data_IF_180332868992
#
_entry.id   IF_180332868992
#
_cell.length_a   1.000
_cell.length_b   1.000
_cell.length_c   1.000
_cell.angle_alpha   90.00
_cell.angle_beta   90.00
_cell.angle_gamma   90.00
#
_symmetry.space_group_name_H-M   'P 1'
#
loop_
_entity.id
_entity.type
_entity.pdbx_description
1 polymer ?
#
# COMPACT_ATOMS: atom_id res chain seq x y z
N UNK A 1 32.33 -14.14 -9.81
CA UNK A 1 31.17 -14.44 -10.55
C UNK A 1 30.62 -13.25 -8.84
N UNK A 2 30.31 -12.16 -9.33
CA UNK A 2 29.28 -11.16 -8.38
C UNK A 2 28.48 -11.84 -7.30
N UNK A 3 28.55 -12.09 -6.19
CA UNK A 3 27.60 -12.46 -5.35
C UNK A 3 26.13 -11.63 -5.93
N UNK A 4 25.00 -12.46 -6.18
CA UNK A 4 23.67 -11.84 -6.24
C UNK A 4 23.13 -10.74 -5.13
N UNK A 5 22.60 -9.96 -5.35
CA UNK A 5 21.91 -8.92 -4.50
C UNK A 5 21.12 -9.36 -3.38
N UNK A 6 20.67 -8.78 -2.36
CA UNK A 6 20.09 -9.32 -1.33
C UNK A 6 18.86 -8.44 -1.39
N UNK A 7 17.91 -9.02 -1.41
CA UNK A 7 16.11 -8.80 -1.47
C UNK A 7 15.39 -8.75 -0.16
N UNK A 8 15.22 -7.77 0.60
CA UNK A 8 14.47 -7.18 1.92
C UNK A 8 13.01 -7.01 1.04
N UNK A 9 12.02 -7.02 1.68
CA UNK A 9 10.74 -6.57 1.49
C UNK A 9 9.69 -6.25 2.49
N UNK A 10 9.36 -5.03 2.24
CA UNK A 10 8.47 -4.76 3.33
C UNK A 10 6.52 -4.15 2.70
N UNK A 11 6.00 -5.14 3.34
CA UNK A 11 4.19 -5.16 3.22
C UNK A 11 3.33 -4.28 4.25
N UNK A 12 2.70 -3.60 3.82
CA UNK A 12 1.57 -2.72 3.84
C UNK A 12 0.19 -3.84 4.76
N UNK A 13 0.06 -3.19 6.10
CA UNK A 13 -1.55 -3.39 6.28
C UNK A 13 -2.36 -2.78 5.61
N UNK A 14 -2.72 -3.25 4.43
CA UNK A 14 -3.51 -3.06 2.93
C UNK A 14 -5.12 -3.11 3.52
N UNK A 15 -6.00 -2.47 3.13
CA UNK A 15 -7.50 -2.32 3.05
C UNK A 15 -7.86 -3.39 1.64
N UNK A 16 -7.38 -2.51 0.58
CA UNK A 16 -7.38 -3.11 -0.59
C UNK A 16 -7.38 -1.42 -1.94
N UNK A 17 -6.78 -1.92 -2.83
CA UNK A 17 -6.75 -0.82 -3.81
C UNK A 17 -8.02 -0.79 -4.56
N UNK A 18 -8.08 0.63 -5.09
CA UNK A 18 -9.26 0.87 -5.62
C UNK A 18 -8.79 1.10 -7.27
N UNK A 19 -10.32 1.42 -7.80
CA UNK A 19 -10.24 1.49 -9.18
C UNK A 19 -9.05 2.76 -9.68
N UNK A 20 -8.24 2.33 -10.69
CA UNK A 20 -7.28 3.36 -11.64
C UNK A 20 -8.22 4.17 -12.06
N UNK A 21 -9.46 3.54 -12.75
CA UNK A 21 -10.13 4.77 -14.37
C UNK A 21 -10.94 5.31 -13.28
N UNK A 22 -11.70 5.05 -11.60
CA UNK A 22 -12.58 6.05 -11.14
C UNK A 22 -11.43 6.26 -10.51
N UNK A 23 -10.52 6.83 -10.12
CA UNK A 23 -9.18 7.82 -9.74
C UNK A 23 -8.92 9.23 -10.93
N UNK A 24 -8.97 8.85 -11.66
CA UNK A 24 -8.80 9.29 -13.22
C UNK A 24 -10.63 10.51 -13.27
N UNK A 25 -11.38 9.56 -13.12
CA UNK A 25 -12.49 10.39 -13.30
C UNK A 25 -12.68 11.40 -12.15
N UNK A 26 -12.52 10.80 -10.74
CA UNK A 26 -12.51 12.02 -9.77
C UNK A 26 -11.91 12.68 -9.74
N UNK A 27 -10.65 12.60 -10.12
CA UNK A 27 -9.79 14.06 -10.51
C UNK A 27 -10.40 14.77 -11.22
N UNK A 28 -10.50 14.16 -12.36
CA UNK A 28 -11.08 15.30 -13.71
C UNK A 28 -12.73 16.05 -13.32
N UNK A 29 -13.07 15.23 -12.12
CA UNK A 29 -13.93 15.66 -11.67
C UNK A 29 -14.21 17.17 -10.30
N UNK A 30 -13.01 16.91 -9.85
CA UNK A 30 -12.35 18.08 -9.24
C UNK A 30 -12.16 19.48 -10.06
N UNK A 31 -11.40 18.98 -11.04
CA UNK A 31 -10.86 20.05 -11.82
C UNK A 31 -11.79 20.91 -12.37
N UNK A 32 -12.63 20.31 -12.95
CA UNK A 32 -14.18 20.52 -13.43
C UNK A 32 -14.97 21.51 -12.55
N UNK A 33 -15.06 21.43 -11.35
CA UNK A 33 -15.41 21.77 -10.30
C UNK A 33 -14.83 23.00 -9.96
N UNK A 34 -13.75 23.05 -10.22
CA UNK A 34 -12.85 23.96 -9.52
C UNK A 34 -12.09 24.87 -10.70
N UNK A 35 -12.49 24.67 -11.91
CA UNK A 35 -11.81 25.46 -13.02
C UNK A 35 -10.57 25.20 -13.32
N UNK A 36 -9.84 24.27 -12.63
CA UNK A 36 -8.22 24.09 -12.96
C UNK A 36 -7.70 22.92 -12.68
N UNK A 37 -6.96 22.11 -13.02
CA UNK A 37 -6.99 20.31 -12.75
C UNK A 37 -6.14 20.05 -11.96
N UNK A 38 -6.40 19.22 -11.11
CA UNK A 38 -5.52 18.84 -10.15
C UNK A 38 -3.71 18.10 -10.47
N UNK A 39 -3.63 19.00 -9.80
CA UNK A 39 -1.93 18.45 -9.79
C UNK A 39 -1.16 17.76 -8.84
N UNK A 40 -1.82 17.91 -7.66
CA UNK A 40 -0.96 16.86 -6.20
C UNK A 40 -2.14 16.90 -5.31
N UNK A 41 -2.47 15.70 -4.93
CA UNK A 41 -3.34 15.07 -4.01
C UNK A 41 -2.70 14.23 -2.91
N UNK A 42 -3.00 14.57 -1.34
CA UNK A 42 -3.12 14.04 -0.64
C UNK A 42 -4.20 13.25 0.00
N UNK A 43 -4.80 12.04 0.16
CA UNK A 43 -5.20 11.48 0.52
C UNK A 43 -5.56 11.31 2.01
N UNK A 44 -4.93 12.11 2.74
CA UNK A 44 -5.34 12.48 4.39
C UNK A 44 -4.07 13.36 4.48
N UNK A 45 -4.65 14.56 5.41
CA UNK A 45 -2.97 15.48 6.44
C UNK A 45 -2.41 14.31 6.76
N UNK A 46 -1.60 15.61 7.60
CA UNK A 46 -0.26 15.23 8.16
C UNK A 46 -0.92 14.43 9.83
N UNK A 47 -1.34 13.69 10.44
CA UNK A 47 -0.74 12.86 11.54
C UNK A 47 -2.94 12.89 12.39
N UNK A 48 -2.56 12.80 13.58
CA UNK A 48 -4.13 12.69 14.02
C UNK A 48 -4.89 14.28 14.37
N UNK A 49 -3.99 15.35 14.64
CA UNK A 49 -3.76 16.74 14.68
C UNK A 49 -4.59 17.46 13.35
N UNK A 50 -4.59 16.58 12.15
CA UNK A 50 -4.97 17.64 11.46
C UNK A 50 -6.40 16.78 10.69
N UNK A 51 -6.97 15.88 11.43
CA UNK A 51 -8.27 15.06 11.58
C UNK A 51 -8.13 14.62 10.13
N UNK A 52 -7.03 14.22 9.10
CA UNK A 52 -6.85 13.59 7.99
C UNK A 52 -8.14 13.57 6.63
N UNK A 53 -7.98 14.93 6.52
CA UNK A 53 -8.73 15.26 5.56
C UNK A 53 -7.96 15.04 3.99
N UNK A 54 -8.60 14.83 3.12
CA UNK A 54 -7.51 14.82 1.92
C UNK A 54 -7.54 16.29 1.36
N UNK A 55 -6.37 16.75 0.58
CA UNK A 55 -6.21 17.81 0.22
C UNK A 55 -6.10 17.66 -1.40
N UNK A 56 -6.70 18.26 -2.31
CA UNK A 56 -6.79 18.36 -3.46
C UNK A 56 -5.74 20.22 -4.08
N UNK A 57 -4.43 19.82 -4.51
CA UNK A 57 -4.13 21.49 -5.38
C UNK A 57 -4.38 21.62 -6.67
N UNK A 58 -4.47 22.64 -7.01
CA UNK A 58 -4.89 22.64 -8.20
C UNK A 58 -3.05 23.59 -8.95
N UNK A 59 -3.15 23.42 -10.51
CA UNK A 59 -2.38 24.32 -11.28
C UNK A 59 -2.24 25.51 -11.21
N UNK A 60 -3.74 26.17 -11.06
CA UNK A 60 -3.92 27.59 -10.26
C UNK A 60 -2.82 28.16 -9.19
N UNK A 61 -2.51 27.35 -8.54
CA UNK A 61 -1.41 27.30 -7.19
C UNK A 61 -2.62 26.94 -5.82
N UNK A 62 -3.90 26.90 -5.84
CA UNK A 62 -4.89 26.94 -4.65
C UNK A 62 -5.13 25.54 -4.22
N UNK A 63 -5.66 25.15 -2.83
CA UNK A 63 -6.20 23.93 -2.59
C UNK A 63 -7.22 23.81 -1.80
N UNK A 64 -8.10 22.60 -2.18
CA UNK A 64 -9.13 22.02 -1.32
C UNK A 64 -8.93 21.33 -0.55
N UNK A 65 -9.57 21.39 0.65
CA UNK A 65 -9.71 20.57 1.72
C UNK A 65 -10.73 20.02 2.31
N UNK A 66 -11.24 18.78 3.03
CA UNK A 66 -12.69 18.24 3.66
C UNK A 66 -13.96 19.25 3.28
N UNK A 67 -14.04 19.15 1.98
CA UNK A 67 -15.44 19.42 1.29
C UNK A 67 -15.97 17.77 1.13
N UNK A 68 -17.44 18.25 0.36
CA UNK A 68 -17.99 17.13 0.39
C UNK A 68 -17.36 16.49 -1.14
N UNK A 69 -17.04 17.22 -1.63
CA UNK A 69 -16.17 16.42 -2.95
C UNK A 69 -14.16 15.83 -2.36
N UNK A 70 -13.98 16.70 -1.78
CA UNK A 70 -12.53 15.52 -1.49
C UNK A 70 -12.89 14.76 -0.48
N UNK A 71 -14.23 14.62 0.23
CA UNK A 71 -14.15 13.67 0.92
C UNK A 71 -14.97 12.35 0.20
N UNK A 72 -14.99 12.92 -1.04
CA UNK A 72 -16.07 11.71 -2.05
C UNK A 72 -15.13 10.56 -1.75
N UNK A 73 -13.89 10.49 -2.37
CA UNK A 73 -12.87 9.49 -2.55
C UNK A 73 -12.78 8.91 -1.30
N UNK A 74 -12.73 8.53 -0.58
CA UNK A 74 -12.96 7.73 0.74
C UNK A 74 -14.04 7.46 0.63
N UNK A 75 -14.60 8.12 0.52
CA UNK A 75 -16.48 7.10 0.77
C UNK A 75 -16.93 5.85 -0.51
N UNK A 76 -16.27 6.66 -1.54
CA UNK A 76 -16.21 5.53 -2.62
C UNK A 76 -15.06 4.57 -2.87
N UNK A 77 -13.79 4.54 -1.96
CA UNK A 77 -12.76 3.28 -2.00
C UNK A 77 -13.25 2.01 -1.02
N UNK A 78 -13.84 2.75 0.53
CA UNK A 78 -14.39 1.73 1.51
C UNK A 78 -15.38 0.88 0.96
N UNK A 79 -16.47 0.88 0.15
CA UNK A 79 -17.96 0.27 -0.41
C UNK A 79 -17.81 0.36 -1.92
N UNK A 80 -16.78 0.79 -2.48
CA UNK A 80 -17.31 0.79 -3.78
C UNK A 80 -16.47 0.71 -4.95
N UNK A 81 -15.12 0.82 -4.66
CA UNK A 81 -14.24 1.19 -5.60
C UNK A 81 -12.92 -0.41 -5.47
N UNK A 82 -13.19 -0.83 -4.23
CA UNK A 82 -12.27 -1.97 -4.49
C UNK A 82 -12.02 -3.00 -5.14
N UNK A 83 -10.87 -3.68 -6.37
CA UNK A 83 -10.59 -4.52 -6.84
C UNK A 83 -11.20 -6.24 -6.12
N UNK A 84 -11.72 -6.72 -6.70
CA UNK A 84 -12.27 -7.96 -6.66
C UNK A 84 -11.98 -9.14 -5.87
N UNK A 85 -10.45 -9.35 -6.29
CA UNK A 85 -9.37 -9.99 -5.61
C UNK A 85 -9.11 -9.14 -4.08
N UNK A 86 -9.16 -8.08 -3.10
CA UNK A 86 -9.15 -7.78 -2.63
C UNK A 86 -9.99 -7.86 -1.59
N UNK A 87 -11.26 -8.50 -1.93
CA UNK A 87 -12.13 -9.58 -1.22
C UNK A 87 -12.08 -10.92 -0.70
N UNK A 88 -11.19 -11.19 -1.27
CA UNK A 88 -10.93 -12.65 -0.84
C UNK A 88 -9.31 -12.83 -0.94
N UNK A 89 -8.65 -11.55 -0.27
CA UNK A 89 -7.41 -11.75 -0.52
C UNK A 89 -6.89 -12.75 0.68
N UNK A 90 -5.97 -13.55 0.85
CA UNK A 90 -5.18 -14.52 1.46
C UNK A 90 -4.07 -13.94 2.14
N UNK A 91 -3.92 -13.01 2.13
CA UNK A 91 -2.76 -11.42 2.87
C UNK A 91 -3.62 -10.57 4.01
N UNK A 92 -4.87 -11.08 4.17
CA UNK A 92 -5.91 -10.41 4.98
C UNK A 92 -5.65 -11.42 6.30
N UNK A 93 -4.69 -11.38 6.64
CA UNK A 93 -4.29 -12.74 7.87
C UNK A 93 -2.65 -12.38 8.27
N UNK A 94 -2.75 -12.70 9.16
CA UNK A 94 -0.49 -12.61 9.80
C UNK A 94 0.12 -13.52 8.88
N UNK A 95 -0.73 -13.90 7.99
CA UNK A 95 0.56 -14.83 6.92
C UNK A 95 1.08 -13.85 5.58
N UNK A 96 2.02 -12.99 6.23
CA UNK A 96 2.44 -12.41 5.60
C UNK A 96 3.81 -12.66 4.44
N UNK A 97 3.82 -11.83 3.21
CA UNK A 97 4.78 -12.29 2.08
C UNK A 97 6.02 -12.04 2.64
N UNK A 98 5.71 -10.19 3.09
CA UNK A 98 7.20 -9.52 3.08
C UNK A 98 8.37 -9.59 4.68
N UNK A 99 9.31 -9.79 4.26
CA UNK A 99 10.27 -10.42 5.77
C UNK A 99 9.34 -8.75 7.15
N UNK A 100 8.78 -7.41 6.21
CA UNK A 100 8.81 -6.74 7.46
C UNK A 100 7.28 -6.31 7.23
N UNK A 101 6.01 -6.07 8.02
CA UNK A 101 4.89 -5.71 7.35
C UNK A 101 4.52 -4.47 8.28
N UNK A 102 4.32 -3.33 7.68
CA UNK A 102 3.79 -1.86 8.25
C UNK A 102 2.34 -1.37 8.10
N UNK A 103 2.03 -0.61 9.43
CA UNK A 103 0.71 -0.01 9.36
C UNK A 103 0.72 1.06 10.50
N UNK A 104 -0.38 1.51 10.56
CA UNK A 104 -1.24 2.65 11.23
C UNK A 104 -1.34 1.43 12.73
N UNK A 105 -0.71 2.13 13.93
CA UNK A 105 -1.28 1.08 14.96
C UNK A 105 -2.84 1.65 15.39
N UNK A 106 -4.03 0.91 15.11
CA UNK A 106 -4.96 1.26 15.07
C UNK A 106 -5.31 0.56 16.39
N UNK A 107 -6.24 1.24 17.26
CA UNK A 107 -6.14 0.38 18.58
C UNK A 107 -5.36 0.99 19.69
N UNK A 108 -4.65 1.50 19.43
CA UNK A 108 -2.98 1.52 20.15
C UNK A 108 -3.96 3.07 21.56
N UNK A 109 -4.63 4.03 21.41
CA UNK A 109 -5.26 4.29 22.59
C UNK A 109 -5.86 4.06 23.54
N UNK A 110 -6.86 2.58 23.34
CA UNK A 110 -7.25 1.92 24.30
C UNK A 110 -6.00 0.80 24.92
N UNK A 111 -4.97 1.07 24.29
CA UNK A 111 -4.08 -0.44 24.99
C UNK A 111 -3.27 0.46 25.68
N UNK A 112 -2.62 1.70 25.31
CA UNK A 112 -1.58 2.45 25.99
C UNK A 112 -2.16 4.06 25.30
N UNK A 113 -2.71 5.04 26.39
CA UNK A 113 -3.35 5.77 25.54
C UNK A 113 -1.97 6.88 26.22
N UNK A 114 -0.82 6.40 27.06
CA UNK A 114 0.51 7.52 26.92
C UNK A 114 1.52 7.65 25.81
N UNK A 115 1.41 6.51 25.02
CA UNK A 115 1.95 6.11 23.74
C UNK A 115 1.72 6.81 22.24
N UNK A 116 0.12 7.36 22.89
CA UNK A 116 -0.44 8.11 21.21
C UNK A 116 0.13 9.74 20.79
N UNK A 117 1.10 9.89 19.95
CA UNK A 117 1.90 10.61 19.22
C UNK A 117 0.94 11.60 18.16
N UNK A 118 0.91 12.95 18.25
CA UNK A 118 0.17 13.40 17.88
C UNK A 118 0.26 14.11 16.08
N UNK A 119 0.99 12.76 15.79
CA UNK A 119 1.64 12.51 14.17
C UNK A 119 0.98 11.25 13.96
N UNK A 120 0.94 10.22 14.97
CA UNK A 120 1.05 8.75 15.04
C UNK A 120 2.07 7.70 14.70
N UNK A 121 1.51 6.74 15.61
CA UNK A 121 2.02 5.54 15.76
C UNK A 121 2.01 4.41 14.62
N UNK A 122 3.27 3.84 14.11
CA UNK A 122 2.92 2.65 13.38
C UNK A 122 3.00 1.48 13.96
N UNK A 123 2.39 0.34 13.77
CA UNK A 123 2.57 -0.89 14.08
C UNK A 123 3.67 -1.39 13.27
N UNK A 124 4.37 -2.29 13.79
CA UNK A 124 5.44 -2.86 12.68
C UNK A 124 5.64 -4.81 13.12
N UNK A 125 5.56 -5.33 12.19
CA UNK A 125 5.48 -6.79 12.17
C UNK A 125 6.92 -7.35 11.75
N UNK A 126 7.91 -7.82 12.25
CA UNK A 126 8.89 -8.65 11.96
C UNK A 126 8.33 -9.82 11.73
N UNK A 127 8.23 -10.71 9.90
CA UNK A 127 7.90 -11.97 10.12
C UNK A 127 8.86 -12.87 10.17
N UNK A 128 10.22 -12.77 10.01
CA UNK A 128 11.11 -13.44 9.49
C UNK A 128 12.55 -12.76 10.68
N UNK A 129 13.63 -13.29 10.81
CA UNK A 129 15.39 -12.89 11.52
C UNK A 129 15.90 -11.89 10.58
N UNK A 130 15.29 -12.15 9.15
CA UNK A 130 16.35 -10.54 8.55
C UNK A 130 15.46 -9.98 8.18
N UNK A 131 14.04 -9.64 8.47
CA UNK A 131 12.93 -8.70 8.55
C UNK A 131 13.56 -7.82 10.39
N UNK A 132 13.79 -8.81 11.28
CA UNK A 132 14.07 -8.15 12.70
C UNK A 132 15.59 -7.27 12.65
N UNK A 133 16.26 -8.29 11.96
CA UNK A 133 17.55 -7.66 11.56
C UNK A 133 17.79 -6.38 11.59
N UNK A 134 17.05 -6.26 10.06
CA UNK A 134 16.47 -4.62 8.98
C UNK A 134 16.39 -3.86 10.35
N UNK A 135 15.16 -4.08 10.70
CA UNK A 135 14.48 -3.22 11.43
C UNK A 135 15.41 -3.01 12.80
N UNK A 136 15.90 -3.28 13.39
CA UNK A 136 17.07 -3.25 14.44
C UNK A 136 17.78 -2.51 14.33
N UNK A 137 18.80 -2.24 13.11
CA UNK A 137 19.37 -1.88 12.17
C UNK A 137 19.18 -0.19 11.99
N UNK A 138 17.54 -0.14 11.90
CA UNK A 138 16.88 1.23 11.85
C UNK A 138 16.67 1.90 12.97
N UNK A 139 17.09 1.57 14.27
CA UNK A 139 16.78 2.02 15.98
C UNK A 139 17.46 3.25 16.05
N UNK A 140 18.40 3.78 15.17
CA UNK A 140 19.02 4.99 15.11
C UNK A 140 17.72 5.91 14.57
N UNK A 141 17.26 5.68 14.30
CA UNK A 141 16.10 6.48 13.53
C UNK A 141 14.60 6.50 14.06
N UNK A 142 14.74 5.23 14.84
CA UNK A 142 12.97 4.44 15.16
C UNK A 142 12.96 4.42 17.08
N UNK A 143 12.17 4.76 17.25
CA UNK A 143 12.04 4.41 18.66
C UNK A 143 11.09 3.37 18.58
N UNK A 144 11.22 2.08 18.97
CA UNK A 144 10.50 0.73 19.05
C UNK A 144 10.27 0.05 20.56
N UNK A 145 9.23 -0.13 20.45
CA UNK A 145 8.30 -0.71 21.73
C UNK A 145 7.89 -1.91 21.49
N UNK A 146 8.43 -3.32 21.96
CA UNK A 146 7.95 -4.63 21.75
C UNK A 146 7.04 -4.84 22.13
N UNK A 147 5.81 -5.58 21.51
CA UNK A 147 4.73 -5.86 21.80
C UNK A 147 3.89 -6.94 21.59
N UNK A 148 2.88 -7.56 21.96
CA UNK A 148 2.51 -8.47 21.47
C UNK A 148 1.55 -8.84 19.75
N UNK A 149 1.92 -9.66 19.36
CA UNK A 149 0.83 -10.21 18.11
C UNK A 149 -0.44 -9.71 17.99
N UNK A 150 -1.04 -9.71 19.50
CA UNK A 150 -2.71 -9.98 19.55
C UNK A 150 -2.92 -8.14 19.86
N UNK A 151 -2.18 -7.42 20.06
CA UNK A 151 -1.77 -5.76 20.32
C UNK A 151 -2.16 -5.30 19.31
N UNK A 152 -1.28 -5.67 18.10
CA UNK A 152 -1.29 -5.25 16.81
C UNK A 152 -2.82 -5.78 15.74
N UNK A 153 -2.90 -7.40 15.59
CA UNK A 153 -3.79 -8.17 15.32
C UNK A 153 -5.05 -7.76 15.91
N UNK A 154 -5.55 -6.62 16.52
CA UNK A 154 -6.57 -6.40 17.43
C UNK A 154 -7.98 -6.04 16.56
N UNK A 155 -9.28 -6.07 17.09
CA UNK A 155 -10.71 -5.66 16.59
C UNK A 155 -10.98 -4.26 15.36
N UNK A 156 -9.85 -3.31 15.48
CA UNK A 156 -9.76 -1.99 15.02
C UNK A 156 -8.72 -2.15 13.63
N UNK A 157 -7.78 -3.34 13.68
CA UNK A 157 -7.02 -3.58 12.93
C UNK A 157 -7.62 -5.11 12.10
N UNK A 158 -8.95 -4.61 11.08
CA UNK A 158 -9.46 -6.20 10.74
C UNK A 158 -8.82 -6.60 9.70
N UNK A 159 -7.85 -5.96 9.01
CA UNK A 159 -6.86 -6.14 7.64
C UNK A 159 -5.86 -7.32 8.12
N UNK A 160 -5.70 -7.71 9.11
CA UNK A 160 -4.71 -9.12 9.79
C UNK A 160 -5.78 -9.91 10.10
N UNK A 161 -6.95 -9.88 10.27
CA UNK A 161 -7.76 -11.28 9.91
C UNK A 161 -8.88 -11.47 9.08
N UNK A 162 -9.79 -10.38 8.12
CA UNK A 162 -10.51 -10.90 7.75
C UNK A 162 -10.48 -10.01 6.67
N UNK A 163 -11.39 -10.28 5.39
CA UNK A 163 -11.17 -9.32 3.88
C UNK A 163 -12.50 -8.26 4.26
N UNK A 164 -11.95 -6.86 3.28
CA UNK A 164 -13.52 -5.84 3.49
C UNK A 164 -14.18 -6.38 3.13
N UNK A 165 -15.76 -6.32 3.65
CA UNK A 165 -16.91 -6.75 3.36
C UNK A 165 -17.17 -5.65 2.16
N UNK A 166 -17.93 -6.10 0.55
CA UNK A 166 -18.34 -5.02 -0.13
C UNK A 166 -19.78 -5.05 0.20
N UNK A 167 -20.31 -3.89 0.38
CA UNK A 167 -21.78 -3.33 0.15
C UNK A 167 -22.27 -2.97 -1.27
N UNK A 168 -21.51 -2.79 -2.26
CA UNK A 168 -22.01 -1.39 -2.78
C UNK A 168 -21.61 -1.09 -4.21
N UNK A 169 -20.23 -2.16 -4.62
CA UNK A 169 -19.22 -1.71 -5.46
C UNK A 169 -20.27 -2.67 -7.08
N UNK A 170 -21.08 -3.16 -7.38
CA UNK A 170 -22.17 -3.79 -8.20
C UNK A 170 -22.71 -2.60 -8.43
N UNK A 171 -23.27 -2.32 -7.58
CA UNK A 171 -24.59 -0.95 -7.93
C UNK A 171 -23.68 0.58 -7.57
N UNK A 172 -22.67 0.32 -8.00
CA UNK A 172 -21.96 1.46 -8.22
C UNK A 172 -21.47 1.64 -9.57
N UNK A 173 -20.93 0.55 -9.99
CA UNK A 173 -20.82 0.08 -11.64
C UNK A 173 -21.32 0.47 -12.14
N UNK A 174 -22.46 -0.21 -12.27
CA UNK A 174 -23.93 -0.58 -13.10
C UNK A 174 -24.14 1.01 -13.02
N UNK A 175 -24.23 1.83 -11.96
CA UNK A 175 -24.95 3.55 -12.16
C UNK A 175 -24.04 4.08 -12.83
N UNK A 176 -22.69 3.80 -12.67
CA UNK A 176 -21.72 4.45 -13.31
C UNK A 176 -21.73 4.38 -14.84
N UNK A 177 -21.88 2.98 -15.28
CA UNK A 177 -22.15 2.93 -16.84
C UNK A 177 -23.05 3.49 -17.38
N UNK A 178 -24.39 3.86 -16.78
CA UNK A 178 -25.38 4.76 -17.25
C UNK A 178 -25.36 5.96 -17.24
N UNK A 179 -24.72 6.77 -16.12
CA UNK A 179 -25.03 7.66 -16.37
C UNK A 179 -23.76 8.89 -16.02
N UNK A 180 -22.46 7.86 -16.15
CA UNK A 180 -21.15 8.52 -15.83
C UNK A 180 -21.07 8.92 -13.75
N UNK A 181 -20.38 8.90 -13.64
CA UNK A 181 -19.32 9.05 -12.44
C UNK A 181 -20.10 9.81 -11.66
N UNK A 182 -19.83 11.17 -11.74
CA UNK A 182 -20.69 12.47 -11.20
C UNK A 182 -21.83 12.10 -10.94
N UNK A 183 -22.99 11.47 -11.88
CA UNK A 183 -24.36 11.34 -11.81
C UNK A 183 -24.66 10.29 -11.38
N UNK A 184 -23.81 9.37 -10.91
CA UNK A 184 -24.13 8.05 -9.97
C UNK A 184 -23.52 8.48 -8.86
N UNK A 185 -22.56 9.34 -8.37
CA UNK A 185 -22.26 9.38 -7.04
C UNK A 185 -23.37 10.36 -6.55
N UNK A 186 -24.08 11.11 -6.98
CA UNK A 186 -25.39 11.78 -7.01
C UNK A 186 -26.76 10.64 -6.48
N UNK A 187 -26.87 10.16 -7.47
CA UNK A 187 -28.12 9.22 -7.40
C UNK A 187 -27.69 8.16 -6.48
N UNK A 188 -26.95 7.84 -5.70
CA UNK A 188 -25.93 6.75 -4.52
C UNK A 188 -26.16 8.38 -3.27
N UNK A 189 -26.12 9.00 -3.48
CA UNK A 189 -26.22 9.58 -2.15
C UNK A 189 -24.80 10.19 -1.50
N UNK A 190 -24.03 9.76 -2.50
CA UNK A 190 -22.39 10.24 -2.12
C UNK A 190 -21.69 11.82 -2.43
N UNK A 191 -22.98 12.31 -3.10
CA UNK A 191 -22.75 13.75 -3.23
C UNK A 191 -24.32 14.77 -3.84
N UNK A 192 -23.57 15.67 -3.10
CA UNK A 192 -25.13 16.83 -3.52
C UNK A 192 -25.16 17.54 -2.37
N UNK A 193 -26.64 18.32 -2.11
CA UNK A 193 -26.67 19.23 -0.80
C UNK A 193 -27.08 18.53 0.35
N UNK A 194 -27.63 17.55 0.22
CA UNK A 194 -28.38 16.30 1.57
C UNK A 194 -27.12 16.16 2.01
N UNK A 195 -25.87 15.74 1.52
CA UNK A 195 -24.87 14.95 1.41
C UNK A 195 -23.95 16.15 2.32
N UNK A 196 -24.11 17.31 1.19
CA UNK A 196 -23.07 18.45 1.94
C UNK A 196 -23.45 18.95 3.54
N UNK A 197 -24.75 18.92 3.65
CA UNK A 197 -25.45 19.54 4.68
C UNK A 197 -24.99 18.26 6.06
N UNK A 198 -25.02 17.22 5.40
CA UNK A 198 -24.22 15.74 6.24
C UNK A 198 -23.21 16.27 7.05
N UNK A 199 -21.92 16.50 6.06
CA UNK A 199 -20.75 16.66 6.37
C UNK A 199 -20.15 17.66 6.79
N UNK A 200 -21.40 19.20 7.39
CA UNK A 200 -21.03 19.85 7.98
C UNK A 200 -21.55 19.95 9.25
N UNK A 201 -22.46 19.28 9.21
CA UNK A 201 -23.27 18.90 10.67
C UNK A 201 -22.05 17.64 11.92
N UNK A 202 -21.82 16.70 11.05
CA UNK A 202 -20.65 16.40 11.55
C UNK A 202 -19.73 16.79 11.76
N UNK A 203 -18.68 17.81 11.21
CA UNK A 203 -17.67 18.63 11.87
C UNK A 203 -17.97 19.22 12.68
N UNK A 204 -19.34 19.67 13.38
CA UNK A 204 -19.59 20.78 14.45
C UNK A 204 -19.81 19.69 15.88
N UNK A 205 -20.48 18.60 15.61
CA UNK A 205 -19.98 17.43 16.78
C UNK A 205 -18.74 17.37 17.03
N UNK A 206 -17.84 17.35 16.46
CA UNK A 206 -16.40 16.43 16.46
C UNK A 206 -15.69 18.03 17.24
N UNK A 207 -16.40 18.80 17.35
CA UNK A 207 -15.18 20.02 17.82
C UNK A 207 -15.03 20.30 19.59
N UNK A 208 -15.68 19.02 20.13
CA UNK A 208 -16.35 18.67 21.62
C UNK A 208 -15.07 18.12 22.30
N UNK A 209 -14.03 17.53 21.83
CA UNK A 209 -13.02 17.24 22.65
C UNK A 209 -11.44 17.18 21.79
N UNK A 210 -10.39 17.62 22.42
CA UNK A 210 -8.79 17.31 22.09
C UNK A 210 -8.27 18.87 21.65
N UNK A 211 -8.58 19.85 22.72
CA UNK A 211 -7.81 20.81 23.13
C UNK A 211 -7.09 20.27 24.05
N UNK A 212 -5.41 20.09 23.95
CA UNK A 212 -4.73 19.89 24.97
C UNK A 212 -3.68 18.76 24.66
N UNK A 213 -3.55 17.80 23.85
CA UNK A 213 -2.61 16.95 23.18
C UNK A 213 -0.86 18.05 23.46
N UNK A 214 -0.60 18.22 24.36
CA UNK A 214 0.40 18.26 24.83
C UNK A 214 1.61 17.57 24.29
N UNK A 215 2.88 17.84 24.14
CA UNK A 215 3.72 17.06 23.83
C UNK A 215 4.47 16.28 25.29
N UNK A 216 3.86 15.10 25.56
CA UNK A 216 4.28 14.18 25.94
C UNK A 216 5.81 13.29 25.21
N UNK A 217 6.95 13.12 26.31
CA UNK A 217 8.22 11.89 25.48
C UNK A 217 7.56 10.81 25.43
N UNK A 218 7.89 9.68 24.80
CA UNK A 218 7.33 8.89 24.68
C UNK A 218 7.93 8.11 25.79
N UNK A 219 7.21 7.32 26.83
CA UNK A 219 8.01 7.17 28.03
C UNK A 219 8.66 5.94 28.20
N UNK A 220 9.69 6.29 28.58
CA UNK A 220 10.74 4.82 29.08
C UNK A 220 10.25 3.89 29.61
N UNK A 221 9.13 3.53 30.15
CA UNK A 221 8.38 2.71 31.11
C UNK A 221 6.81 2.22 30.76
N UNK A 222 6.61 3.15 29.64
CA UNK A 222 4.93 2.89 28.74
C UNK A 222 5.13 1.01 28.60
N UNK A 223 4.73 0.75 29.44
CA UNK A 223 4.20 -0.92 29.57
C UNK A 223 3.32 -0.97 28.13
N UNK A 224 3.69 -1.72 27.22
CA UNK A 224 3.07 -2.27 26.31
C UNK A 224 2.69 -4.14 26.65
N UNK A 225 2.04 -4.33 26.21
CA UNK A 225 1.19 -6.01 26.56
C UNK A 225 2.45 -7.32 25.77
N UNK A 226 3.50 -7.70 26.70
CA UNK A 226 4.76 -8.33 26.39
C UNK A 226 4.29 -10.05 26.35
N UNK A 227 4.68 -10.48 25.41
CA UNK A 227 4.54 -12.04 25.15
C UNK A 227 5.53 -12.86 26.16
N UNK A 228 4.98 -13.85 26.55
CA UNK A 228 5.92 -14.72 27.21
C UNK A 228 7.71 -14.86 26.54
N UNK A 229 8.98 -14.97 27.69
CA UNK A 229 10.06 -14.80 27.44
C UNK A 229 9.94 -16.12 27.14
N UNK A 230 11.20 -16.46 26.17
CA UNK A 230 11.57 -17.67 25.63
C UNK A 230 11.69 -18.36 24.32
N UNK A 231 10.64 -18.17 23.75
CA UNK A 231 10.26 -19.17 22.86
C UNK A 231 9.89 -17.82 21.11
N UNK A 232 10.85 -18.17 21.11
CA UNK A 232 11.08 -16.97 19.24
C UNK A 232 9.90 -17.17 18.46
N UNK A 233 8.46 -16.88 18.38
CA UNK A 233 7.54 -16.81 17.76
C UNK A 233 7.67 -15.88 16.78
N UNK A 234 6.91 -16.21 15.37
CA UNK A 234 7.16 -14.99 14.56
C UNK A 234 5.26 -14.83 14.10
N UNK A 235 5.07 -13.84 13.69
CA UNK A 235 5.73 -12.41 13.66
C UNK A 235 6.16 -12.19 14.88
N UNK A 236 7.53 -10.73 15.27
CA UNK A 236 7.15 -9.85 16.38
C UNK A 236 6.97 -8.85 16.00
N UNK A 237 5.72 -8.25 17.08
CA UNK A 237 5.02 -6.84 17.16
C UNK A 237 5.98 -6.11 17.83
N UNK A 238 5.61 -4.59 17.42
CA UNK A 238 5.85 -3.32 17.99
C UNK A 238 5.36 -2.39 17.28
N UNK A 239 5.40 -1.76 18.35
CA UNK A 239 4.86 0.26 18.19
C UNK A 239 6.59 1.10 17.97
N UNK A 240 6.30 1.25 16.88
CA UNK A 240 7.43 2.01 15.97
C UNK A 240 6.84 3.60 15.65
N UNK A 241 7.73 4.32 16.18
CA UNK A 241 7.63 5.80 15.69
C UNK A 241 9.30 6.57 15.25
N UNK A 242 9.31 7.22 14.29
CA UNK A 242 10.31 7.64 13.44
C UNK A 242 11.00 9.21 14.52
N UNK A 243 12.06 9.12 15.21
CA UNK A 243 12.75 10.18 16.02
C UNK A 243 12.49 11.15 15.81
N UNK A 244 12.63 11.75 14.47
CA UNK A 244 12.28 12.84 14.16
C UNK A 244 10.80 13.76 13.75
N UNK A 245 10.46 14.24 14.52
CA UNK A 245 9.04 15.08 14.41
C UNK A 245 8.93 15.55 12.72
N UNK A 246 9.36 16.29 12.29
CA UNK A 246 9.34 16.71 10.93
C UNK A 246 9.24 15.62 10.13
N UNK A 247 9.80 13.98 10.44
CA UNK A 247 9.34 12.79 9.54
C UNK A 247 8.28 11.84 9.96
N UNK A 248 7.80 12.15 10.61
CA UNK A 248 6.87 11.82 11.30
C UNK A 248 5.55 12.63 10.93
N UNK A 249 5.59 14.11 11.13
CA UNK A 249 5.06 14.74 10.67
C UNK A 249 4.35 15.24 9.09
N UNK A 250 5.35 14.66 8.02
CA UNK A 250 5.44 14.58 6.72
C UNK A 250 5.07 12.93 6.23
N UNK A 251 5.07 12.13 7.31
CA UNK A 251 4.76 10.97 7.11
C UNK A 251 3.00 10.20 7.26
N UNK A 252 2.60 9.49 6.44
CA UNK A 252 1.30 9.06 7.11
C UNK A 252 0.64 8.32 8.51
N UNK A 253 1.98 8.09 9.27
CA UNK A 253 1.80 7.49 10.47
C UNK A 253 3.28 7.98 11.30
N UNK A 254 4.12 6.99 12.20
CA UNK A 254 4.86 6.71 13.04
C UNK A 254 6.12 6.78 12.04
N UNK A 255 6.16 6.66 10.60
CA UNK A 255 7.23 7.30 9.69
C UNK A 255 8.62 6.26 9.86
N UNK A 256 7.70 4.99 9.77
CA UNK A 256 8.86 3.73 9.66
C UNK A 256 9.27 3.70 8.16
N UNK A 257 8.20 3.77 7.22
CA UNK A 257 8.54 3.79 5.82
C UNK A 257 10.31 4.26 5.87
N UNK A 258 9.88 6.13 6.00
CA UNK A 258 11.20 6.14 5.68
C UNK A 258 12.37 6.54 5.91
N UNK A 259 12.31 5.70 7.75
CA UNK A 259 13.52 5.01 8.24
C UNK A 259 13.81 3.75 7.61
N UNK A 260 13.14 2.63 7.34
CA UNK A 260 13.88 1.76 6.34
C UNK A 260 13.94 2.14 5.13
N UNK A 261 13.53 3.01 4.36
CA UNK A 261 14.03 3.86 2.90
C UNK A 261 15.48 4.42 3.08
N UNK A 262 15.82 5.34 4.51
CA UNK A 262 17.15 5.72 4.68
C UNK A 262 18.03 4.94 4.94
N UNK A 263 17.73 3.74 5.69
CA UNK A 263 19.00 2.90 5.80
C UNK A 263 19.07 1.44 4.89
N UNK A 264 18.28 1.14 4.20
CA UNK A 264 18.71 0.88 2.92
C UNK A 264 19.36 1.32 1.53
N UNK A 265 19.37 3.01 1.27
CA UNK A 265 19.96 3.59 1.08
C UNK A 265 21.01 4.27 1.39
N UNK A 266 21.72 3.78 2.97
CA UNK A 266 22.92 4.27 3.70
C UNK A 266 23.95 3.16 3.13
N UNK A 267 23.01 1.74 3.29
CA UNK A 267 23.49 0.61 2.48
C UNK A 267 24.41 0.35 0.62
N UNK A 268 23.85 1.37 0.39
CA UNK A 268 23.86 1.70 -1.25
C UNK A 268 22.88 0.83 -1.56
N UNK A 269 22.21 0.70 -1.25
CA UNK A 269 21.18 0.33 -1.56
C UNK A 269 20.07 0.80 -2.62
N UNK A 270 18.92 -0.03 -3.19
CA UNK A 270 17.99 0.50 -3.95
C UNK A 270 16.48 0.52 -3.23
N UNK A 271 15.21 1.61 -3.25
CA UNK A 271 14.45 1.34 -2.44
C UNK A 271 13.46 0.80 -3.92
N UNK A 272 12.54 0.38 -3.83
CA UNK A 272 10.90 0.78 -4.53
C UNK A 272 9.95 0.44 -3.83
N UNK A 273 9.10 1.64 -4.11
CA UNK A 273 7.93 2.34 -3.37
C UNK A 273 7.06 2.56 -4.60
N UNK A 274 5.70 2.98 -3.96
CA UNK A 274 4.60 4.02 -4.80
C UNK A 274 4.70 5.26 -4.62
N UNK A 275 4.75 5.47 -5.73
CA UNK A 275 4.75 7.32 -5.99
C UNK A 275 3.54 7.32 -6.73
N UNK A 276 3.24 9.31 -7.15
CA UNK A 276 2.45 9.38 -8.43
C UNK A 276 3.65 9.64 -9.74
N UNK A 277 3.15 9.42 -10.88
CA UNK A 277 3.67 10.71 -11.95
C UNK A 277 3.24 11.49 -12.39
N UNK A 278 3.35 12.42 -13.15
CA UNK A 278 3.16 13.52 -13.82
C UNK A 278 1.18 13.92 -14.26
N UNK A 279 0.77 12.48 -14.02
CA UNK A 279 -1.02 12.55 -14.22
C UNK A 279 -1.50 11.92 -13.31
N UNK A 280 -0.84 12.01 -12.00
CA UNK A 280 -1.16 11.47 -11.09
C UNK A 280 -1.57 9.70 -10.70
N UNK A 281 -1.36 8.75 -11.68
CA UNK A 281 -1.31 7.70 -11.83
C UNK A 281 -0.54 7.08 -10.79
N UNK A 282 -1.26 6.15 -9.55
CA UNK A 282 -0.17 5.38 -8.48
C UNK A 282 0.64 4.56 -9.73
N UNK A 283 1.77 4.92 -9.17
CA UNK A 283 3.32 3.84 -9.94
C UNK A 283 4.40 3.24 -8.97
N UNK A 284 5.26 2.11 -9.38
CA UNK A 284 5.74 1.78 -8.46
C UNK A 284 7.34 2.23 -9.61
N UNK A 285 7.98 2.84 -8.15
CA UNK A 285 9.06 3.70 -8.92
C UNK A 285 10.43 3.25 -8.20
N UNK A 286 11.50 3.12 -8.89
CA UNK A 286 13.08 2.72 -8.23
C UNK A 286 13.47 3.96 -7.64
N UNK A 287 14.04 4.09 -6.72
CA UNK A 287 14.55 5.10 -5.47
C UNK A 287 16.30 5.12 -5.65
N UNK A 288 17.33 6.06 -5.49
CA UNK A 288 18.87 5.99 -5.34
C UNK A 288 18.88 7.13 -4.49
N UNK A 289 17.70 7.97 -4.48
CA UNK A 289 17.89 8.83 -2.95
C UNK A 289 16.95 9.01 -2.66
N UNK A 290 17.21 9.82 -1.64
CA UNK A 290 15.91 10.60 -0.25
C UNK A 290 15.24 11.03 -0.96
N UNK A 291 15.46 12.21 -1.81
CA UNK A 291 14.53 12.66 -2.70
C UNK A 291 13.50 11.97 -3.37
N UNK A 292 13.72 10.78 -3.99
CA UNK A 292 13.74 9.55 -5.25
C UNK A 292 12.11 8.81 -4.08
N UNK A 293 12.56 8.61 -2.47
CA UNK A 293 11.96 7.83 -1.35
C UNK A 293 10.69 9.11 -0.88
N UNK A 294 11.22 10.26 -1.03
CA UNK A 294 10.52 11.67 -0.72
C UNK A 294 9.19 11.15 -1.79
N UNK A 295 9.28 10.81 -2.98
CA UNK A 295 7.56 10.86 -3.63
C UNK A 295 6.94 9.75 -3.25
N UNK A 296 7.64 9.10 -2.80
CA UNK A 296 6.71 8.21 -2.47
C UNK A 296 6.23 7.65 -1.05
N UNK A 297 5.90 8.96 -0.20
CA UNK A 297 5.39 9.70 1.19
C UNK A 297 3.85 9.67 1.25
N UNK A 298 3.12 9.12 2.28
CA UNK A 298 1.99 9.56 2.32
C UNK A 298 1.49 8.23 1.22
N UNK A 299 0.03 7.80 2.04
CA UNK A 299 -0.71 6.74 1.39
C UNK A 299 -1.09 7.07 0.20
N UNK A 300 -1.71 6.30 -1.14
CA UNK A 300 -1.90 6.25 -2.06
C UNK A 300 -3.37 5.03 -2.15
N UNK A 301 -4.65 5.33 -1.76
CA UNK A 301 -5.85 4.55 -2.26
C UNK A 301 -6.14 4.04 -3.66
N UNK A 302 -5.32 3.73 -4.54
CA UNK A 302 -5.48 3.10 -6.27
C UNK A 302 -4.56 2.02 -6.11
N UNK A 303 -4.67 1.37 -6.96
CA UNK A 303 -4.41 0.25 -7.33
C UNK A 303 -2.43 1.03 -8.11
N UNK A 304 -1.58 0.62 -7.88
CA UNK A 304 -0.58 1.01 -8.50
C UNK A 304 0.06 0.05 -9.41
N UNK A 305 0.57 0.94 -10.80
CA UNK A 305 1.35 0.07 -11.79
C UNK A 305 2.69 -0.13 -11.45
N UNK A 306 2.58 -1.79 -11.70
CA UNK A 306 4.00 -1.97 -11.15
C UNK A 306 5.16 -1.57 -12.14
N UNK A 307 4.47 -1.28 -13.41
CA UNK A 307 5.37 -1.12 -15.16
C UNK A 307 6.44 -2.40 -15.32
N UNK A 308 7.82 -1.63 -15.36
CA UNK A 308 9.12 -2.29 -15.52
C UNK A 308 9.43 -2.33 -14.20
N UNK A 309 8.99 -2.17 -12.96
CA UNK A 309 9.65 -1.86 -11.55
C UNK A 309 9.71 -3.95 -11.03
N UNK A 310 8.83 -4.50 -10.98
CA UNK A 310 9.72 -5.77 -11.20
C UNK A 310 10.27 -5.95 -11.98
N UNK A 311 11.06 -6.10 -12.80
CA UNK A 311 11.79 -6.56 -14.13
C UNK A 311 13.30 -5.52 -13.19
N UNK A 312 13.42 -4.13 -12.90
CA UNK A 312 14.29 -3.53 -12.41
C UNK A 312 14.87 -4.35 -11.01
N UNK A 313 14.05 -4.25 -10.50
CA UNK A 313 14.12 -5.50 -9.12
C UNK A 313 15.00 -6.12 -9.33
N UNK A 314 15.03 -7.31 -10.82
CA UNK A 314 15.32 -8.14 -10.33
C UNK A 314 17.26 -8.08 -11.14
N UNK A 315 17.11 -7.18 -12.13
CA UNK A 315 17.95 -6.46 -12.71
C UNK A 315 18.91 -5.25 -11.46
N UNK A 316 18.68 -5.10 -10.60
CA UNK A 316 19.40 -5.11 -9.37
C UNK A 316 20.08 -6.13 -8.47
N UNK A 317 18.95 -6.90 -8.15
CA UNK A 317 19.71 -7.81 -7.88
C UNK A 317 20.91 -9.11 -8.82
N UNK A 318 20.36 -8.77 -9.69
CA UNK A 318 21.71 -9.87 -10.55
C UNK A 318 23.28 -8.54 -11.07
N UNK A 319 22.82 -7.26 -10.55
CA UNK A 319 24.01 -6.47 -10.75
C UNK A 319 24.54 -6.53 -8.91
N UNK A 320 24.50 -7.57 -8.10
CA UNK A 320 25.02 -7.36 -6.58
C UNK A 320 24.06 -6.27 -5.52
N UNK A 321 23.03 -5.71 -5.97
CA UNK A 321 22.86 -4.68 -5.21
C UNK A 321 21.96 -4.77 -3.85
N UNK A 322 21.87 -4.35 -2.87
CA UNK A 322 20.44 -4.30 -1.59
C UNK A 322 19.62 -3.87 -2.48
N UNK A 323 18.36 -4.85 -2.33
CA UNK A 323 16.76 -4.26 -2.88
C UNK A 323 15.71 -3.88 -1.21
N UNK A 324 15.59 -3.15 -1.42
CA UNK A 324 14.05 -2.98 -0.27
C UNK A 324 12.85 -2.82 -1.28
N UNK A 325 12.26 -3.83 -1.49
CA UNK A 325 10.76 -3.47 -1.86
C UNK A 325 9.90 -3.49 -0.77
N UNK A 326 8.65 -2.59 -1.25
CA UNK A 326 7.55 -1.98 -0.50
C UNK A 326 6.64 -2.16 -1.30
N UNK A 327 4.95 -2.22 -1.01
CA UNK A 327 4.04 -2.29 -1.26
C UNK A 327 2.73 -2.97 -1.27
N UNK A 328 1.97 -3.31 -1.74
CA UNK A 328 0.95 -4.36 -1.00
C UNK A 328 1.19 -5.47 -0.97
N UNK A 329 0.60 -6.53 0.24
CA UNK A 329 1.55 -7.50 0.35
C UNK A 329 1.45 -8.30 -1.28
N UNK A 330 0.53 -9.10 -1.82
CA UNK A 330 0.51 -9.51 -3.21
C UNK A 330 1.09 -8.45 -3.99
N UNK A 331 1.85 -7.34 -3.95
CA UNK A 331 3.07 -6.88 -4.89
C UNK A 331 4.31 -7.65 -4.24
N UNK A 332 4.46 -7.46 -2.98
CA UNK A 332 5.50 -7.91 -2.04
C UNK A 332 5.61 -9.35 -2.46
N UNK A 333 4.51 -10.26 -2.42
CA UNK A 333 4.76 -12.04 -2.74
C UNK A 333 5.08 -12.07 -4.11
N UNK A 334 4.50 -11.11 -5.14
CA UNK A 334 4.80 -11.14 -6.33
C UNK A 334 6.76 -10.89 -6.91
N UNK A 335 6.91 -9.73 -6.23
CA UNK A 335 8.81 -10.10 -6.19
C UNK A 335 9.33 -10.72 -5.56
N UNK A 336 9.00 -11.27 -4.64
CA UNK A 336 9.22 -11.77 -3.60
C UNK A 336 9.79 -13.56 -4.43
N UNK A 337 8.13 -13.68 -4.62
CA UNK A 337 8.43 -15.03 -5.98
C UNK A 337 9.53 -15.16 -7.39
N UNK A 338 9.45 -13.74 -7.81
CA UNK A 338 10.34 -13.49 -8.98
C UNK A 338 11.90 -13.58 -8.70
N UNK A 339 12.09 -13.02 -7.15
CA UNK A 339 13.56 -13.32 -6.83
C UNK A 339 13.75 -14.77 -6.39
N UNK A 340 13.22 -15.40 -5.76
CA UNK A 340 13.40 -16.97 -5.10
C UNK A 340 13.24 -17.78 -6.71
N UNK A 341 12.49 -17.46 -7.78
CA UNK A 341 12.54 -18.18 -8.68
C UNK A 341 13.73 -18.20 -9.81
N UNK A 342 14.40 -17.25 -9.47
CA UNK A 342 15.90 -16.96 -10.25
C UNK A 342 17.15 -17.75 -9.52
N UNK A 343 16.86 -17.93 -8.27
CA UNK A 343 18.11 -17.75 -6.88
C UNK A 343 18.79 -19.18 -7.26
N UNK A 344 18.73 -19.96 -8.05
CA UNK A 344 19.29 -21.21 -8.14
C UNK A 344 20.01 -21.15 -9.27
N UNK A 345 21.09 -20.54 -9.89
CA UNK A 345 22.58 -20.50 -10.84
C UNK A 345 22.49 -22.14 -10.76
N UNK A 346 21.86 -22.64 -11.53
CA UNK A 346 22.19 -24.33 -11.46
C UNK A 346 20.93 -25.01 -11.94
N UNK A 347 20.16 -25.03 -11.04
CA UNK A 347 18.78 -26.22 -11.35
C UNK A 347 17.56 -25.45 -12.08
N UNK A 348 17.89 -24.36 -12.72
CA UNK A 348 16.67 -24.44 -13.99
C UNK A 348 16.84 -25.97 -14.50
N UNK A 349 16.27 -26.65 -13.55
CA UNK A 349 15.29 -28.19 -14.36
C UNK A 349 14.75 -27.57 -15.24
N UNK A 350 14.74 -28.19 -16.71
CA UNK A 350 13.84 -27.68 -17.75
C UNK A 350 12.87 -28.43 -17.50
N UNK A 351 11.70 -27.39 -16.51
CA UNK A 351 10.75 -28.50 -16.45
C UNK A 351 10.10 -28.11 -17.62
N UNK A 352 8.90 -29.54 -17.62
CA UNK A 352 8.71 -30.02 -18.88
C UNK A 352 7.53 -28.55 -19.34
N UNK A 353 7.52 -28.14 -20.12
CA UNK A 353 6.74 -27.22 -20.82
C UNK A 353 5.24 -27.61 -20.42
N UNK A 354 3.93 -26.89 -20.51
CA UNK A 354 2.93 -26.75 -19.96
C UNK A 354 2.12 -27.55 -21.49
N UNK A 355 1.21 -28.69 -21.34
CA UNK A 355 0.32 -28.67 -22.85
C UNK A 355 -0.15 -27.91 -23.83
N UNK A 356 -0.51 -26.91 -22.72
CA UNK A 356 -1.76 -26.09 -23.30
C UNK A 356 -1.27 -24.41 -22.94
N UNK A 357 -1.36 -23.79 -23.82
CA UNK A 357 -1.39 -22.14 -23.11
C UNK A 357 -1.88 -21.91 -21.30
N UNK A 358 -1.12 -21.08 -20.98
CA UNK A 358 -1.94 -21.11 -19.74
C UNK A 358 -2.83 -20.45 -19.67
N UNK A 359 -3.57 -21.22 -18.42
CA UNK A 359 -4.70 -19.85 -18.07
C UNK A 359 -4.30 -19.19 -16.46
N UNK A 360 -3.77 -18.14 -16.68
CA UNK A 360 -3.24 -17.45 -15.69
C UNK A 360 -4.58 -17.19 -14.16
N UNK A 361 -5.70 -17.01 -14.64
CA UNK A 361 -6.70 -16.98 -13.57
C UNK A 361 -7.62 -17.48 -13.62
N UNK A 362 -8.86 -18.06 -13.54
CA UNK A 362 -10.50 -18.25 -13.76
C UNK A 362 -11.16 -17.20 -13.36
N UNK A 363 -11.20 -15.92 -12.55
CA UNK A 363 -12.26 -15.25 -12.20
C UNK A 363 -11.21 -14.25 -11.67
N UNK A 364 -11.52 -13.26 -11.68
CA UNK A 364 -11.35 -12.10 -11.72
C UNK A 364 -10.69 -11.73 -10.19
N UNK A 365 -11.34 -12.16 -8.47
CA UNK A 365 -11.18 -12.90 -7.33
C UNK A 365 -9.69 -13.33 -7.06
N UNK A 366 -8.96 -14.13 -8.37
CA UNK A 366 -8.22 -14.69 -8.15
C UNK A 366 -6.78 -14.15 -8.89
N UNK A 367 -6.66 -13.55 -9.52
CA UNK A 367 -5.86 -12.36 -10.40
C UNK A 367 -5.61 -11.18 -9.76
N UNK A 368 -4.53 -11.17 -8.72
CA UNK A 368 -3.99 -9.72 -8.13
C UNK A 368 -3.66 -8.02 -9.27
N UNK A 369 -3.25 -8.07 -10.53
CA UNK A 369 -2.84 -7.88 -11.03
C UNK A 369 -1.30 -6.95 -10.89
N UNK A 370 -0.43 -7.78 -9.96
CA UNK A 370 0.97 -7.94 -10.21
C UNK A 370 1.76 -7.75 -11.17
N UNK A 371 1.20 -8.35 -12.41
CA UNK A 371 2.60 -7.95 -13.72
C UNK A 371 3.51 -9.18 -13.38
N UNK A 372 3.77 -10.13 -12.11
CA UNK A 372 4.47 -10.82 -12.26
C UNK A 372 4.84 -12.18 -13.07
N UNK A 373 3.32 -12.30 -13.76
CA UNK A 373 3.35 -13.46 -15.14
C UNK A 373 4.03 -12.63 -16.19
N UNK A 374 3.88 -11.57 -16.36
CA UNK A 374 4.42 -10.62 -17.52
C UNK A 374 5.56 -10.57 -17.61
N UNK A 375 6.20 -10.30 -16.00
CA UNK A 375 7.39 -10.33 -16.37
C UNK A 375 8.65 -11.04 -16.26
N UNK A 376 8.39 -12.24 -15.80
CA UNK A 376 8.84 -13.93 -16.04
C UNK A 376 8.94 -14.53 -17.27
N UNK A 377 8.11 -13.76 -18.20
CA UNK A 377 7.89 -13.97 -20.16
C UNK A 377 8.90 -13.76 -20.23
N UNK A 378 10.06 -14.48 -20.81
CA UNK A 378 11.19 -13.81 -21.39
C UNK A 378 10.83 -13.44 -22.96
N UNK A 379 9.63 -14.26 -23.41
CA UNK A 379 8.88 -14.22 -24.85
C UNK A 379 8.18 -13.23 -25.12
N UNK A 380 8.03 -12.75 -24.20
CA UNK A 380 6.82 -11.17 -24.16
C UNK A 380 5.53 -11.65 -25.00
N UNK A 381 5.50 -12.48 -24.10
CA UNK A 381 3.84 -13.14 -24.84
C UNK A 381 2.75 -12.93 -24.15
N UNK A 382 2.77 -12.29 -22.58
CA UNK A 382 1.94 -11.74 -21.90
C UNK A 382 1.82 -10.17 -21.77
N UNK A 383 0.95 -9.83 -22.04
CA UNK A 383 0.03 -8.29 -22.38
C UNK A 383 -0.49 -8.12 -20.99
N UNK A 384 -0.46 -7.19 -19.97
CA UNK A 384 -1.28 -6.72 -19.36
C UNK A 384 -2.26 -5.55 -20.04
N UNK A 385 -3.73 -5.96 -19.53
CA UNK A 385 -4.69 -5.25 -20.02
C UNK A 385 -5.58 -4.45 -19.34
N UNK A 386 -5.94 -3.58 -19.18
CA UNK A 386 -6.95 -2.85 -18.28
C UNK A 386 -8.22 -3.41 -18.44
N UNK A 387 -8.98 -3.87 -17.53
CA UNK A 387 -10.54 -4.04 -17.73
C UNK A 387 -11.26 -2.77 -17.68
N UNK A 388 -13.06 -2.60 -17.47
CA UNK A 388 -13.65 -1.83 -17.68
C UNK A 388 -13.50 -0.70 -16.73
N UNK A 389 -12.90 -1.17 -15.36
CA UNK A 389 -12.71 -0.18 -14.15
C UNK A 389 -10.91 0.10 -14.24
N UNK A 390 -10.71 -0.38 -14.93
CA UNK A 390 -8.99 0.58 -15.26
C UNK A 390 -7.62 -0.72 -14.79
N UNK A 391 -8.22 -2.00 -13.84
CA UNK A 391 -7.63 -2.71 -13.24
C UNK A 391 -7.29 -3.68 -14.32
N UNK A 392 -5.40 -3.84 -13.96
CA UNK A 392 -4.84 -4.64 -15.42
C UNK A 392 -5.06 -6.09 -14.98
N UNK A 393 -5.06 -6.98 -16.38
CA UNK A 393 -5.08 -8.04 -16.09
C UNK A 393 -4.07 -8.78 -17.36
N UNK A 394 -3.37 -9.90 -17.07
CA UNK A 394 -2.94 -10.85 -18.16
C UNK A 394 -3.75 -11.40 -19.19
N UNK A 395 -2.99 -10.81 -20.56
CA UNK A 395 -3.77 -11.98 -21.70
C UNK A 395 -2.10 -12.27 -22.57
N UNK A 396 -2.86 -13.83 -22.49
CA UNK A 396 -1.38 -14.58 -22.98
C UNK A 396 -1.86 -14.64 -24.74
N UNK A 397 -0.83 -14.59 -25.67
CA UNK A 397 -0.35 -13.74 -26.90
C UNK A 397 -0.22 -15.84 -27.17
N UNK A 398 -1.11 -16.69 -27.75
CA UNK A 398 -1.06 -18.07 -27.94
C UNK A 398 0.15 -18.11 -29.10
N UNK A 399 0.22 -17.22 -30.19
CA UNK A 399 1.97 -17.14 -31.19
C UNK A 399 2.81 -17.40 -30.31
N UNK A 400 2.96 -16.50 -29.61
CA UNK A 400 4.23 -16.16 -29.19
C UNK A 400 4.32 -16.77 -28.10
N UNK A 401 3.97 -18.03 -27.29
CA UNK A 401 3.32 -18.56 -26.16
C UNK A 401 4.31 -20.05 -26.62
N UNK A 402 5.56 -19.92 -25.33
CA UNK A 402 6.12 -21.47 -25.88
C UNK A 402 5.95 -22.03 -24.88
N UNK A 403 4.76 -22.06 -23.71
CA UNK A 403 4.36 -22.92 -23.20
C UNK A 403 5.31 -23.41 -22.36
N UNK A 404 6.42 -22.79 -21.51
CA UNK A 404 7.37 -23.30 -20.32
C UNK A 404 6.90 -22.83 -19.08
N UNK A 405 5.84 -22.44 -18.95
CA UNK A 405 5.02 -22.46 -17.44
C UNK A 405 5.43 -21.38 -16.36
N UNK A 406 6.26 -20.66 -17.40
CA UNK A 406 7.63 -19.51 -15.90
C UNK A 406 6.65 -18.52 -15.29
N UNK A 407 5.20 -18.17 -16.46
CA UNK A 407 4.55 -17.34 -15.60
C UNK A 407 3.32 -17.48 -14.40
N UNK A 408 3.04 -19.13 -14.52
CA UNK A 408 2.32 -20.35 -13.61
C UNK A 408 3.06 -20.08 -12.77
N UNK A 409 4.83 -20.11 -12.63
CA UNK A 409 5.36 -20.30 -11.41
C UNK A 409 5.80 -19.12 -10.38
N UNK A 410 6.15 -17.97 -11.33
CA UNK A 410 5.92 -16.28 -10.54
C UNK A 410 4.43 -16.20 -9.93
N UNK A 411 3.71 -16.55 -10.55
CA UNK A 411 2.54 -15.86 -9.80
C UNK A 411 2.16 -16.28 -8.31
N UNK A 412 2.19 -15.62 -7.84
CA UNK A 412 1.83 -15.26 -6.00
C UNK A 412 0.74 -16.26 -5.77
#
# INVERSE_FOLDING_TARGET
MTRRGELLTCDLICYGVASPRAWREYLDMLGRHHGSPVVDYAHRGSGIRDRGDAVARYADGTSESGTSRTRLWSRLWYKNLLRESCLACPHHSLARPGSLTIGDFWGLGRIAPELVDAWGVSCVLANDERGLAFLDSARGALELLETTVGAVANPDQPMLSHSPDQGRGEAFWSRERAVGFEEACRKLGLLGPARAFRDLVSRGAARGGEEGLERVPWPSDGALPSGPSGEVTWPRAFAARNRSEEVRRMSSSGGVFLALADEALRRGGVVYGCAYDAELRAVHVRCETMTDVLRCVGSKYVQSDLGHALRALLDDLDAGRFVLFTGTPCQVAAARRLAEGRGVAGTRSRRAGVAQVPALFRSREECCGCSACATACAHGAIEMRADEKGFLYPTVNAASCVRCGNCLSACP
#
